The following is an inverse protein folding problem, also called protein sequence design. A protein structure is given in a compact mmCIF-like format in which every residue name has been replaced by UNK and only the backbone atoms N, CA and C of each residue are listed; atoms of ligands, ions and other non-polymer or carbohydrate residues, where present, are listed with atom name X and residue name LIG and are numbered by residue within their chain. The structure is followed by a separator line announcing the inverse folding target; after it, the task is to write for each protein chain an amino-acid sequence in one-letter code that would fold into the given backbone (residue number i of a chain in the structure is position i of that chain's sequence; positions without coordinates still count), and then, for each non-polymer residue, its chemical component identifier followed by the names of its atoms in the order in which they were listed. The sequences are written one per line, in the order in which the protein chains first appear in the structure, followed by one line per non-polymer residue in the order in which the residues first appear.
data_IF_921527716716
#
_entry.id   IF_921527716716
#
_cell.length_a   1.000
_cell.length_b   1.000
_cell.length_c   1.000
_cell.angle_alpha   90.00
_cell.angle_beta   90.00
_cell.angle_gamma   90.00
#
_symmetry.space_group_name_H-M   'P 1'
#
loop_
_entity.id
_entity.type
_entity.pdbx_description
1 polymer ?
#
# COMPACT_ATOMS: atom_id res chain seq x y z
N UNK A 1 -16.44 -1.42 7.97
CA UNK A 1 -15.18 -1.40 6.79
C UNK A 1 -16.35 -1.61 5.37
N UNK A 2 -16.73 -0.64 4.71
CA UNK A 2 -17.28 -1.02 3.19
C UNK A 2 -16.41 -1.47 2.60
N UNK A 3 -16.67 -2.98 2.42
CA UNK A 3 -16.17 -3.59 1.61
C UNK A 3 -16.31 -3.27 0.18
N UNK A 4 -17.07 -2.63 -0.23
CA UNK A 4 -17.60 -1.87 -1.34
C UNK A 4 -16.55 -0.90 -1.82
N UNK A 5 -15.51 -0.13 -0.88
CA UNK A 5 -14.64 0.85 -1.32
C UNK A 5 -13.23 -0.22 -1.62
N UNK A 6 -12.86 -1.15 -1.35
CA UNK A 6 -11.71 -1.81 -1.76
C UNK A 6 -12.19 -2.30 -2.99
N UNK A 7 -13.47 -3.30 -3.67
CA UNK A 7 -13.50 -3.46 -4.30
C UNK A 7 -13.54 -2.81 -5.59
N UNK A 8 -14.20 -1.09 -5.44
CA UNK A 8 -14.05 -0.43 -6.36
C UNK A 8 -12.54 0.19 -6.67
N UNK A 9 -11.68 0.13 -5.44
CA UNK A 9 -9.76 0.33 -6.28
C UNK A 9 -9.93 -0.81 -7.26
N UNK A 10 -10.13 -1.77 -7.05
CA UNK A 10 -9.80 -2.95 -7.57
C UNK A 10 -9.91 -3.02 -9.10
N UNK A 11 -11.10 -2.87 -9.13
CA UNK A 11 -11.82 -2.48 -10.45
C UNK A 11 -11.14 -1.22 -11.12
N UNK A 12 -10.81 -0.01 -10.40
CA UNK A 12 -10.40 1.17 -10.74
C UNK A 12 -8.60 0.43 -11.41
N UNK A 13 -8.13 -0.26 -10.62
CA UNK A 13 -6.54 -0.64 -11.35
C UNK A 13 -6.74 -1.36 -11.77
N UNK A 14 -7.71 -2.31 -12.45
CA UNK A 14 -8.16 -3.32 -13.46
C UNK A 14 -8.23 -2.90 -14.52
N UNK A 15 -9.28 -1.61 -15.00
CA UNK A 15 -9.77 -0.82 -15.67
C UNK A 15 -8.01 -0.29 -16.64
N UNK A 16 -7.53 0.22 -15.38
CA UNK A 16 -6.38 1.56 -15.71
C UNK A 16 -4.89 0.17 -16.45
N UNK A 17 -4.86 -0.77 -15.77
CA UNK A 17 -4.30 -2.22 -16.26
C UNK A 17 -4.55 -2.44 -17.82
N UNK A 18 -5.80 -2.50 -18.43
CA UNK A 18 -5.72 -2.79 -19.17
C UNK A 18 -6.00 -1.90 -20.51
N UNK A 19 -6.04 -0.83 -20.10
CA UNK A 19 -6.13 0.53 -21.18
C UNK A 19 -4.84 0.98 -20.76
N UNK A 20 -3.49 0.51 -19.93
CA UNK A 20 -2.45 1.18 -20.46
C UNK A 20 -2.23 2.68 -19.31
N UNK A 21 -2.91 2.47 -18.71
CA UNK A 21 -3.39 3.96 -17.62
C UNK A 21 -2.36 3.98 -16.61
N UNK A 22 -1.41 4.71 -16.12
CA UNK A 22 -0.62 4.49 -14.85
C UNK A 22 -1.39 5.56 -13.85
N UNK A 23 -1.75 4.78 -12.67
CA UNK A 23 -2.12 5.92 -11.36
C UNK A 23 -1.39 5.76 -11.01
N UNK A 24 -1.67 7.33 -10.51
CA UNK A 24 -0.36 7.94 -9.58
C UNK A 24 -1.17 8.49 -8.55
N UNK A 25 -0.32 8.46 -7.59
CA UNK A 25 -0.76 8.49 -5.74
C UNK A 25 -0.10 9.63 -5.30
N UNK A 26 -0.48 10.33 -5.28
CA UNK A 26 0.70 11.89 -5.03
C UNK A 26 -0.42 12.24 -3.45
N UNK A 27 0.60 11.57 -2.65
CA UNK A 27 0.77 11.62 -1.02
C UNK A 27 0.57 13.51 -0.31
N UNK A 28 1.42 14.17 -0.87
CA UNK A 28 1.31 16.24 -0.37
C UNK A 28 -0.06 16.51 -1.57
N UNK A 29 -0.68 16.05 -2.16
CA UNK A 29 -1.74 16.60 -2.25
C UNK A 29 -2.91 15.81 -1.92
N UNK A 30 -2.92 14.90 -1.55
CA UNK A 30 -4.18 14.04 -0.06
C UNK A 30 -3.67 14.80 1.13
N UNK A 31 -2.18 15.15 1.65
CA UNK A 31 -2.06 16.13 2.83
C UNK A 31 -2.84 17.11 2.56
N UNK A 32 -2.85 17.81 1.77
CA UNK A 32 -3.18 19.09 0.76
C UNK A 32 -4.85 19.50 1.41
N UNK A 33 -5.34 18.05 0.95
CA UNK A 33 -6.76 18.27 0.22
C UNK A 33 -7.28 18.07 1.99
N UNK A 34 -6.77 17.38 2.60
CA UNK A 34 -7.18 17.01 4.13
C UNK A 34 -6.80 18.30 4.97
N UNK A 35 -5.83 19.16 5.03
CA UNK A 35 -5.48 20.24 5.62
C UNK A 35 -6.77 21.52 5.29
N UNK A 36 -6.91 21.50 3.84
CA UNK A 36 -7.66 22.37 3.86
C UNK A 36 -9.05 22.33 2.93
N UNK A 37 -9.48 21.50 4.55
CA UNK A 37 -10.95 20.64 4.75
C UNK A 37 -12.04 21.38 4.85
N UNK A 38 -12.82 22.21 4.22
CA UNK A 38 -13.78 23.11 4.82
C UNK A 38 -14.73 22.22 5.58
N UNK A 39 -15.22 22.65 6.56
CA UNK A 39 -16.42 22.64 7.12
C UNK A 39 -17.17 21.46 6.92
N UNK A 40 -17.30 21.22 5.65
CA UNK A 40 -18.63 20.33 4.84
C UNK A 40 -18.33 18.94 4.78
N UNK A 41 -17.10 19.01 4.59
CA UNK A 41 -16.21 17.29 4.02
C UNK A 41 -15.79 16.88 5.77
N UNK A 42 -15.77 15.68 5.79
CA UNK A 42 -15.14 15.10 7.25
C UNK A 42 -13.98 14.07 6.10
N UNK A 43 -12.67 14.44 6.06
CA UNK A 43 -11.89 13.70 5.97
C UNK A 43 -11.02 13.16 6.63
N UNK A 44 -10.77 12.27 6.80
CA UNK A 44 -9.86 11.34 7.82
C UNK A 44 -8.32 11.56 7.68
N UNK A 45 -7.53 11.39 8.46
CA UNK A 45 -6.27 11.83 7.90
C UNK A 45 -5.51 10.76 7.15
N UNK A 46 -4.61 10.31 6.93
CA UNK A 46 -3.64 9.50 5.74
C UNK A 46 -3.32 8.21 6.59
N UNK A 47 -3.00 8.32 7.92
CA UNK A 47 -3.35 7.34 8.90
C UNK A 47 -4.18 6.17 8.76
N UNK A 48 -5.14 7.14 8.34
CA UNK A 48 -6.81 6.16 9.06
C UNK A 48 -6.86 5.29 8.09
N UNK A 49 -5.98 5.01 6.78
CA UNK A 49 -6.26 4.35 5.63
C UNK A 49 -6.21 2.76 6.28
N UNK A 50 -7.10 2.04 5.67
CA UNK A 50 -7.34 0.81 5.49
C UNK A 50 -5.74 0.14 5.25
N UNK A 51 -4.90 -0.68 6.28
CA UNK A 51 -3.85 -1.82 5.85
C UNK A 51 -3.87 -2.38 4.43
N UNK A 52 -5.30 -3.27 3.98
CA UNK A 52 -5.56 -3.52 2.93
C UNK A 52 -5.33 -2.80 1.87
N UNK A 53 -5.64 -1.71 2.02
CA UNK A 53 -5.04 -0.45 0.67
C UNK A 53 -4.14 -0.03 0.14
N UNK A 54 -2.98 -0.57 1.59
CA UNK A 54 -1.79 0.30 1.23
C UNK A 54 -1.05 -1.49 0.47
N UNK A 55 -1.48 -2.17 0.95
CA UNK A 55 -0.87 -3.70 0.13
C UNK A 55 -1.34 -3.80 -1.21
N UNK A 56 -3.15 -3.57 -1.28
CA UNK A 56 -3.06 -3.37 -2.78
C UNK A 56 -1.72 -1.89 -3.88
N UNK A 57 -2.25 -1.16 -3.31
CA UNK A 57 -1.05 -0.10 -3.75
C UNK A 57 0.51 -0.26 -3.81
N UNK A 58 1.10 -1.59 -2.80
CA UNK A 58 2.49 -1.98 -2.83
C UNK A 58 1.99 -2.94 -3.85
N UNK A 59 1.51 -3.90 -3.89
CA UNK A 59 1.35 -5.11 -4.83
C UNK A 59 1.41 -4.54 -6.31
N UNK A 60 0.52 -3.49 -6.17
CA UNK A 60 0.35 -3.00 -7.96
C UNK A 60 1.38 -1.75 -8.28
N UNK A 61 2.35 -1.13 -7.34
CA UNK A 61 3.37 -0.73 -7.78
C UNK A 61 4.54 -1.40 -7.95
N UNK A 62 4.47 -2.56 -7.55
CA UNK A 62 5.40 -3.67 -8.55
C UNK A 62 5.25 -4.11 -9.61
N UNK A 63 3.71 -4.36 -10.14
CA UNK A 63 3.45 -4.40 -11.69
C UNK A 63 2.93 -2.71 -12.35
N UNK A 64 4.09 -1.70 -11.87
CA UNK A 64 4.42 -0.26 -12.86
C UNK A 64 2.91 0.23 -12.97
N UNK A 65 1.83 -0.26 -12.39
CA UNK A 65 0.59 0.62 -12.80
C UNK A 65 0.60 1.55 -11.50
N UNK A 66 0.78 1.96 -10.77
CA UNK A 66 0.75 2.38 -9.82
C UNK A 66 2.32 3.20 -9.29
N UNK A 67 2.10 4.08 -9.11
CA UNK A 67 3.58 5.44 -9.13
C UNK A 67 2.63 6.13 -7.95
N UNK A 68 3.18 5.83 -6.69
CA UNK A 68 3.43 6.57 -5.76
C UNK A 68 4.58 7.72 -5.41
N UNK A 69 3.98 8.61 -5.23
CA UNK A 69 5.14 10.30 -4.92
C UNK A 69 4.79 10.22 -3.33
N UNK A 70 5.91 9.92 -2.66
CA UNK A 70 5.73 9.97 -1.20
C UNK A 70 6.10 11.89 -0.82
N UNK A 71 5.31 11.95 0.52
CA UNK A 71 5.45 13.33 1.20
C UNK A 71 7.21 13.31 1.89
N UNK A 72 7.29 14.66 2.21
CA UNK A 72 8.50 14.23 2.95
C UNK A 72 8.62 13.56 4.45
N UNK A 73 7.60 13.65 5.30
CA UNK A 73 7.41 13.38 6.46
C UNK A 73 6.17 11.59 5.87
N UNK A 74 6.33 10.94 4.36
CA UNK A 74 5.52 10.14 4.06
C UNK A 74 4.76 9.40 5.02
N UNK A 75 3.53 8.89 5.14
CA UNK A 75 3.04 7.58 6.19
C UNK A 75 3.39 6.47 4.88
N UNK A 76 3.03 7.09 3.65
CA UNK A 76 2.89 5.44 2.77
C UNK A 76 4.13 5.08 3.17
N UNK A 77 5.69 5.77 2.82
CA UNK A 77 6.65 5.20 2.40
C UNK A 77 6.90 4.06 3.85
N UNK A 78 6.09 4.98 4.97
CA UNK A 78 6.60 4.12 6.60
C UNK A 78 5.68 2.57 6.74
N UNK A 79 4.85 2.88 6.18
CA UNK A 79 3.75 1.22 6.03
C UNK A 79 4.53 0.53 4.90
N UNK A 80 5.38 1.24 3.80
CA UNK A 80 5.74 0.38 2.41
C UNK A 80 7.22 -0.51 3.10
N UNK A 81 7.80 0.22 4.49
CA UNK A 81 9.11 -0.60 4.86
C UNK A 81 8.59 -1.07 5.90
N UNK A 82 7.51 -0.96 6.44
CA UNK A 82 7.17 -2.17 7.36
C UNK A 82 6.48 -3.25 6.94
N UNK A 83 5.91 -3.42 5.79
CA UNK A 83 5.74 -4.43 4.74
C UNK A 83 6.96 -5.40 4.66
N UNK A 84 8.00 -4.79 4.04
CA UNK A 84 9.11 -5.63 3.60
C UNK A 84 10.48 -5.83 4.50
N UNK A 85 9.98 -5.24 5.62
CA UNK A 85 10.91 -5.87 6.99
C UNK A 85 10.28 -6.96 7.43
N UNK A 86 8.61 -7.19 7.64
CA UNK A 86 8.20 -8.15 7.46
C UNK A 86 8.40 -9.98 6.67
N UNK A 87 8.09 -9.62 5.33
CA UNK A 87 8.90 -10.24 4.68
C UNK A 87 9.84 -10.88 4.67
N UNK A 88 10.73 -10.13 4.93
CA UNK A 88 12.21 -10.33 4.83
C UNK A 88 12.17 -11.25 6.18
N UNK A 89 11.97 -11.01 7.66
CA UNK A 89 11.66 -12.05 8.62
C UNK A 89 10.80 -13.22 8.42
N UNK A 90 9.93 -13.20 7.79
CA UNK A 90 9.26 -14.39 6.99
C UNK A 90 10.41 -15.62 6.51
N UNK A 91 11.00 -14.84 5.07
CA UNK A 91 11.94 -15.48 4.44
C UNK A 91 13.16 -16.22 5.61
N UNK A 92 13.93 -15.26 6.24
CA UNK A 92 14.68 -15.98 6.99
C UNK A 92 14.13 -16.99 8.02
N UNK A 93 12.96 -16.71 8.78
CA UNK A 93 12.43 -17.99 9.76
C UNK A 93 12.02 -18.99 8.75
N UNK A 94 11.75 -18.85 7.43
CA UNK A 94 11.29 -19.76 6.47
C UNK A 94 13.01 -21.06 6.05
N UNK A 95 13.56 -20.43 6.30
CA UNK A 95 14.95 -20.37 5.79
C UNK A 95 15.97 -21.44 7.03
N UNK A 96 15.56 -20.95 8.02
CA UNK A 96 15.89 -21.45 9.55
C UNK A 96 15.44 -22.55 9.77
N UNK A 97 14.22 -23.24 9.64
CA UNK A 97 13.22 -23.65 9.19
C UNK A 97 13.68 -25.30 8.08
N UNK A 98 14.24 -24.90 7.36
CA UNK A 98 14.37 -25.80 6.50
C UNK A 98 16.37 -26.45 6.50
N UNK A 99 16.80 -25.68 7.28
CA UNK A 99 18.42 -25.92 7.35
C UNK A 99 18.16 -26.76 8.80
N UNK A 100 17.33 -26.36 9.71
CA UNK A 100 17.36 -27.57 10.99
C UNK A 100 16.49 -28.99 10.36
N UNK A 101 15.43 -28.53 9.84
CA UNK A 101 14.88 -30.22 9.26
C UNK A 101 15.82 -31.11 8.42
N UNK A 102 16.95 -30.76 8.11
CA UNK A 102 18.00 -30.99 7.40
C UNK A 102 19.06 -31.90 8.37
N UNK A 103 19.44 -30.91 9.33
CA UNK A 103 20.25 -31.42 10.39
C UNK A 103 19.53 -33.00 11.27
N UNK A 104 18.08 -33.16 11.20
CA UNK A 104 17.89 -34.12 11.94
C UNK A 104 17.64 -35.34 10.99
N UNK A 105 18.14 -35.23 9.89
CA UNK A 105 18.01 -36.12 9.06
C UNK A 105 19.88 -36.96 8.50
#
# INVERSE_FOLDING_TARGET
MNHNNIDMFKLLVEYSKENGIKLIIDEFDIENLISKNNENINLKNISDINIEFIELIYFYKNEIIIKVKFSGNSYFLKRLNEFNEDEKKDEEKTEKEKIEKKKLK
#
